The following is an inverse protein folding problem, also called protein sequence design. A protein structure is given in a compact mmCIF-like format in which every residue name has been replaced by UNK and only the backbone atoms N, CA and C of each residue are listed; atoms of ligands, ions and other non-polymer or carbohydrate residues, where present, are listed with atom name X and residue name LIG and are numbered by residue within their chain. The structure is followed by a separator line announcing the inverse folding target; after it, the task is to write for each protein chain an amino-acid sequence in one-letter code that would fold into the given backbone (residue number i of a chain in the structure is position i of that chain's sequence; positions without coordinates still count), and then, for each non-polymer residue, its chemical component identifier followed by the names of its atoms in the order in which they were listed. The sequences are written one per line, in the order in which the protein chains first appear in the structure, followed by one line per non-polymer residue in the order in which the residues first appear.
data_IF_072922355537
#
_entry.id   IF_072922355537
#
_cell.length_a   1.000
_cell.length_b   1.000
_cell.length_c   1.000
_cell.angle_alpha   90.00
_cell.angle_beta   90.00
_cell.angle_gamma   90.00
#
_symmetry.space_group_name_H-M   'P 1'
#
loop_
_entity.id
_entity.type
_entity.pdbx_description
1 polymer ?
#
# COMPACT_ATOMS: atom_id res chain seq x y z
N UNK A 1 40.24 39.87 60.04
CA UNK A 1 39.55 40.54 58.35
C UNK A 1 39.09 39.42 57.73
N UNK A 2 37.53 39.63 58.35
CA UNK A 2 36.92 39.15 58.33
C UNK A 2 35.55 39.30 56.68
N UNK A 3 34.95 38.67 56.05
CA UNK A 3 33.90 38.98 54.63
C UNK A 3 34.11 36.99 54.23
N UNK A 4 32.89 36.78 54.74
CA UNK A 4 31.79 36.15 54.70
C UNK A 4 31.11 35.73 53.39
N UNK A 5 30.50 34.67 53.71
CA UNK A 5 29.00 33.76 52.88
C UNK A 5 28.36 34.71 52.43
N UNK A 6 28.08 35.36 51.52
CA UNK A 6 26.63 35.43 50.82
C UNK A 6 25.90 34.42 49.95
N UNK A 7 25.16 33.43 50.56
CA UNK A 7 24.00 32.77 49.96
C UNK A 7 23.15 33.94 49.44
N UNK A 8 22.97 33.97 48.74
CA UNK A 8 21.92 35.17 48.31
C UNK A 8 20.59 33.96 47.02
N UNK A 9 19.25 33.77 47.29
CA UNK A 9 18.68 33.42 46.96
C UNK A 9 18.06 33.96 45.64
N UNK A 10 17.77 33.57 44.58
CA UNK A 10 16.69 34.10 43.87
C UNK A 10 16.85 34.64 42.22
N UNK A 11 17.20 33.12 41.52
CA UNK A 11 16.07 33.15 40.35
C UNK A 11 16.48 32.40 39.50
N UNK A 12 16.47 31.10 39.39
CA UNK A 12 16.32 29.98 38.12
C UNK A 12 16.07 30.60 37.16
N UNK A 13 17.08 30.89 36.36
CA UNK A 13 16.77 31.35 34.63
C UNK A 13 16.12 29.83 33.92
N UNK A 14 14.72 29.66 33.62
CA UNK A 14 14.23 28.56 33.14
C UNK A 14 15.67 28.45 31.88
N UNK A 15 16.37 27.22 31.87
CA UNK A 15 16.85 26.75 30.63
C UNK A 15 16.35 26.82 29.30
N UNK A 16 16.68 27.54 28.37
CA UNK A 16 15.35 27.88 27.44
C UNK A 16 15.51 26.95 26.92
N UNK A 17 14.53 25.90 26.67
CA UNK A 17 13.75 25.34 25.78
C UNK A 17 14.46 25.31 24.53
N UNK A 18 15.54 24.54 24.28
CA UNK A 18 15.75 23.98 23.07
C UNK A 18 14.80 22.89 22.86
N UNK A 19 13.60 23.24 22.32
CA UNK A 19 12.52 22.74 21.59
C UNK A 19 13.84 21.78 20.78
N UNK A 20 14.06 20.98 20.94
CA UNK A 20 14.39 20.25 19.65
C UNK A 20 13.71 19.96 18.86
N UNK A 21 13.42 20.65 18.01
CA UNK A 21 12.46 20.32 16.81
C UNK A 21 12.91 19.65 16.36
N UNK A 22 12.66 18.26 16.57
CA UNK A 22 13.03 16.30 15.53
C UNK A 22 12.90 17.31 14.12
N UNK A 23 13.85 17.24 13.58
CA UNK A 23 14.08 17.53 12.12
C UNK A 23 13.09 16.99 11.50
N UNK A 24 11.98 17.33 11.13
CA UNK A 24 11.32 16.98 10.02
C UNK A 24 12.15 16.33 9.04
N UNK A 25 12.31 15.63 8.64
CA UNK A 25 13.29 14.93 7.26
C UNK A 25 12.54 15.65 6.05
N UNK A 26 13.20 16.75 6.04
CA UNK A 26 13.04 17.26 4.81
C UNK A 26 13.83 16.78 3.60
N UNK A 27 12.63 15.91 2.86
CA UNK A 27 13.18 15.47 2.01
C UNK A 27 13.58 15.91 0.91
N UNK A 28 14.62 16.05 0.91
CA UNK A 28 15.33 17.29 -0.50
C UNK A 28 14.82 16.88 -1.88
N UNK A 29 14.84 18.25 -2.01
CA UNK A 29 13.73 18.21 -3.51
C UNK A 29 13.75 17.21 -4.71
N UNK A 30 15.01 16.49 -4.49
CA UNK A 30 14.91 15.47 -5.37
C UNK A 30 14.25 14.06 -5.07
N UNK A 31 14.50 13.94 -3.60
CA UNK A 31 13.96 12.57 -3.52
C UNK A 31 12.78 12.60 -3.23
N UNK A 32 12.01 14.44 -3.37
CA UNK A 32 10.60 14.27 -3.33
C UNK A 32 9.95 14.05 -5.16
N UNK A 33 10.84 14.55 -6.33
CA UNK A 33 10.10 14.42 -7.26
C UNK A 33 10.00 12.71 -7.76
N UNK A 34 11.30 11.84 -7.37
CA UNK A 34 11.36 10.85 -7.44
C UNK A 34 9.96 9.92 -6.79
N UNK A 35 10.07 10.82 -5.65
CA UNK A 35 8.32 9.85 -4.84
C UNK A 35 7.14 9.92 -5.49
N UNK A 36 6.85 11.24 -5.83
CA UNK A 36 6.21 11.75 -6.67
C UNK A 36 5.70 11.41 -7.96
N UNK A 37 6.80 10.94 -8.67
CA UNK A 37 6.88 10.07 -10.03
C UNK A 37 6.18 8.59 -9.72
N UNK A 38 6.83 8.15 -8.86
CA UNK A 38 6.87 6.87 -8.12
C UNK A 38 4.61 6.20 -7.98
N UNK A 39 4.59 7.66 -6.97
CA UNK A 39 2.72 8.03 -6.95
C UNK A 39 2.43 8.17 -8.07
N UNK A 40 2.60 9.00 -9.00
CA UNK A 40 1.56 8.69 -10.22
C UNK A 40 2.16 7.26 -11.08
N UNK A 41 3.25 6.56 -11.00
CA UNK A 41 2.99 5.51 -11.67
C UNK A 41 2.14 4.41 -11.00
N UNK A 42 2.33 4.76 -9.81
CA UNK A 42 1.22 3.86 -8.98
C UNK A 42 -0.41 4.38 -9.52
N UNK A 43 -0.67 5.38 -9.71
CA UNK A 43 -1.96 5.90 -9.92
C UNK A 43 -2.45 5.21 -11.23
N UNK A 44 -1.16 5.44 -11.94
CA UNK A 44 -1.64 4.20 -13.29
C UNK A 44 -1.53 2.84 -13.68
N UNK A 45 -0.89 2.13 -12.48
CA UNK A 45 -0.97 1.12 -12.63
C UNK A 45 -2.24 0.41 -11.92
N UNK A 46 -2.82 0.77 -10.81
CA UNK A 46 -4.02 0.60 -10.55
C UNK A 46 -5.42 0.89 -10.87
N UNK A 47 -4.88 2.23 -11.62
CA UNK A 47 -5.89 2.43 -12.80
C UNK A 47 -6.07 1.24 -13.63
N UNK A 48 -4.91 0.33 -14.03
CA UNK A 48 -5.46 -0.74 -15.25
C UNK A 48 -5.94 -1.55 -14.47
N UNK A 49 -6.17 -1.94 -13.00
CA UNK A 49 -6.83 -2.90 -11.94
C UNK A 49 -8.41 -2.26 -12.34
N UNK A 50 -8.70 -0.78 -12.36
CA UNK A 50 -9.75 -0.55 -12.03
C UNK A 50 -10.49 -0.21 -13.69
N UNK A 51 -9.55 -0.32 -14.81
CA UNK A 51 -10.21 0.02 -16.03
C UNK A 51 -10.58 -1.60 -16.43
N UNK A 52 -9.89 -2.68 -16.32
CA UNK A 52 -10.73 -4.13 -16.38
C UNK A 52 -12.03 -4.30 -16.14
N UNK A 53 -12.16 -3.20 -14.75
CA UNK A 53 -13.85 -3.62 -14.35
C UNK A 53 -14.55 -2.55 -14.70
N UNK A 54 -14.21 -1.34 -15.18
CA UNK A 54 -15.10 -0.49 -15.94
C UNK A 54 -14.99 -0.87 -17.36
N UNK A 55 -14.28 -1.52 -17.75
CA UNK A 55 -15.03 -1.99 -19.41
C UNK A 55 -16.25 -2.94 -19.35
N UNK A 56 -16.22 -3.32 -18.07
CA UNK A 56 -17.71 -4.20 -18.23
C UNK A 56 -18.74 -3.95 -19.09
N UNK A 57 -18.97 -2.63 -18.88
CA UNK A 57 -20.61 -2.44 -19.22
C UNK A 57 -20.34 -2.35 -20.78
N UNK A 58 -19.29 -2.20 -21.29
CA UNK A 58 -19.02 -1.77 -22.81
C UNK A 58 -19.09 -3.57 -23.52
N UNK A 59 -17.87 -3.93 -22.70
CA UNK A 59 -18.40 -5.41 -23.25
C UNK A 59 -19.41 -6.69 -23.16
N UNK A 60 -20.33 -5.97 -22.19
CA UNK A 60 -21.75 -6.79 -21.92
C UNK A 60 -22.46 -6.13 -23.40
N UNK A 61 -22.33 -4.82 -23.06
CA UNK A 61 -23.57 -4.34 -24.48
C UNK A 61 -22.86 -4.66 -25.54
N UNK A 62 -21.66 -4.37 -26.07
CA UNK A 62 -20.52 -4.19 -27.37
C UNK A 62 -20.44 -5.71 -27.60
N UNK A 63 -20.42 -6.47 -27.27
CA UNK A 63 -19.75 -7.46 -27.20
C UNK A 63 -20.28 -9.31 -26.69
N UNK A 64 -21.73 -8.72 -26.51
CA UNK A 64 -22.91 -9.59 -26.07
C UNK A 64 -21.90 -10.84 -24.63
N UNK A 65 -21.22 -10.09 -24.12
CA UNK A 65 -20.71 -11.55 -23.00
C UNK A 65 -22.16 -11.49 -21.94
N UNK A 66 -22.36 -12.22 -21.27
CA UNK A 66 -23.09 -12.55 -20.23
C UNK A 66 -21.95 -11.97 -18.74
N UNK A 67 -23.05 -11.86 -17.29
CA UNK A 67 -22.37 -11.11 -16.55
C UNK A 67 -21.38 -12.76 -15.84
N UNK A 68 -21.37 -13.54 -15.97
CA UNK A 68 -20.31 -14.50 -15.64
C UNK A 68 -19.35 -14.38 -16.41
N UNK A 69 -19.43 -14.36 -17.30
CA UNK A 69 -17.92 -14.06 -18.60
C UNK A 69 -17.44 -12.66 -17.77
N UNK A 70 -18.28 -11.87 -17.91
CA UNK A 70 -17.80 -10.49 -16.92
C UNK A 70 -17.23 -11.02 -16.23
N UNK A 71 -17.60 -11.71 -14.85
CA UNK A 71 -16.97 -11.66 -13.70
C UNK A 71 -15.90 -12.50 -13.89
N UNK A 72 -15.92 -13.66 -14.60
CA UNK A 72 -14.51 -14.53 -15.52
C UNK A 72 -13.60 -13.36 -15.74
N UNK A 73 -13.66 -12.69 -16.37
CA UNK A 73 -12.53 -11.15 -17.05
C UNK A 73 -11.69 -10.59 -15.33
N UNK A 74 -12.57 -10.26 -14.72
CA UNK A 74 -12.12 -9.68 -13.37
C UNK A 74 -11.81 -10.59 -12.46
N UNK A 75 -11.73 -11.73 -12.66
CA UNK A 75 -11.46 -13.33 -11.51
C UNK A 75 -10.30 -12.98 -12.12
N UNK A 76 -9.67 -13.64 -13.58
CA UNK A 76 -8.98 -13.81 -14.58
C UNK A 76 -7.43 -13.22 -14.09
N UNK A 77 -7.82 -11.57 -13.94
CA UNK A 77 -6.85 -10.60 -13.32
C UNK A 77 -6.22 -10.27 -12.61
N UNK A 78 -7.12 -10.63 -11.44
CA UNK A 78 -6.97 -10.49 -9.97
C UNK A 78 -6.74 -11.53 -9.51
N UNK A 79 -6.76 -12.89 -9.76
CA UNK A 79 -5.62 -13.87 -9.53
C UNK A 79 -4.92 -14.54 -10.18
N UNK A 80 -4.12 -14.07 -11.24
CA UNK A 80 -3.25 -14.23 -11.53
C UNK A 80 -2.00 -13.02 -10.99
N UNK A 81 -2.85 -11.86 -11.24
CA UNK A 81 -1.74 -11.07 -10.59
C UNK A 81 -1.35 -11.61 -8.91
N UNK A 82 -2.45 -11.84 -8.01
CA UNK A 82 -1.98 -12.24 -7.17
C UNK A 82 -1.08 -13.14 -6.27
N UNK A 83 -1.52 -14.72 -8.00
CA UNK A 83 -0.11 -15.84 -7.71
C UNK A 83 1.25 -14.85 -8.30
N UNK A 84 1.36 -14.46 -8.85
CA UNK A 84 2.59 -14.17 -9.62
C UNK A 84 3.12 -12.85 -8.90
N UNK A 85 2.61 -11.88 -7.75
CA UNK A 85 3.08 -11.37 -6.53
C UNK A 85 4.52 -11.69 -6.09
N UNK A 86 4.14 -12.60 -5.41
CA UNK A 86 4.99 -13.30 -4.48
C UNK A 86 6.33 -13.57 -5.16
N UNK A 87 6.10 -14.05 -7.01
CA UNK A 87 7.11 -14.24 -7.37
C UNK A 87 8.23 -13.28 -7.85
N UNK A 88 7.26 -12.12 -8.28
CA UNK A 88 8.07 -10.87 -8.51
C UNK A 88 8.96 -10.12 -7.37
N UNK A 89 7.93 -10.41 -6.09
CA UNK A 89 8.60 -10.09 -4.65
C UNK A 89 10.07 -10.62 -4.57
N UNK A 90 9.94 -12.08 -4.65
CA UNK A 90 10.85 -12.79 -4.29
C UNK A 90 12.23 -12.58 -5.31
N UNK A 91 11.73 -12.15 -6.69
CA UNK A 91 12.81 -11.65 -7.59
C UNK A 91 13.25 -10.43 -7.29
N UNK A 92 12.86 -9.63 -6.92
CA UNK A 92 13.18 -7.98 -6.76
C UNK A 92 14.05 -7.83 -5.26
N UNK A 93 14.12 -9.16 -4.93
CA UNK A 93 15.12 -9.17 -3.71
C UNK A 93 16.24 -9.86 -4.16
N UNK A 94 16.51 -10.11 -4.94
CA UNK A 94 17.61 -10.81 -5.79
C UNK A 94 17.99 -9.64 -6.81
N UNK A 95 17.51 -9.55 -7.63
CA UNK A 95 17.60 -8.62 -8.89
C UNK A 95 17.03 -7.48 -8.51
N UNK A 96 17.92 -6.24 -9.06
CA UNK A 96 17.74 -4.67 -9.42
C UNK A 96 16.46 -5.25 -10.72
N UNK A 97 15.26 -5.12 -10.33
CA UNK A 97 13.99 -5.00 -10.93
C UNK A 97 13.28 -3.50 -11.38
N UNK A 98 13.81 -2.67 -10.76
CA UNK A 98 13.48 -0.90 -11.11
C UNK A 98 13.15 -1.02 -12.51
N UNK A 99 13.44 -1.69 -13.46
CA UNK A 99 13.25 -1.23 -14.80
C UNK A 99 11.31 -1.92 -15.32
N UNK A 100 10.99 -2.75 -14.13
CA UNK A 100 10.03 -3.52 -13.98
C UNK A 100 8.71 -2.64 -14.05
N UNK A 101 9.02 -1.11 -13.17
CA UNK A 101 8.11 -0.36 -12.58
C UNK A 101 7.79 0.41 -14.07
N UNK A 102 8.43 0.72 -15.07
CA UNK A 102 7.72 1.44 -16.38
C UNK A 102 7.43 0.17 -17.19
N UNK A 103 8.56 -1.23 -17.12
CA UNK A 103 8.08 -2.18 -18.14
C UNK A 103 6.32 -3.07 -17.82
N UNK A 104 6.18 -3.59 -16.43
CA UNK A 104 5.04 -3.57 -16.11
C UNK A 104 3.98 -3.11 -16.23
N UNK A 105 3.93 -1.58 -16.20
CA UNK A 105 2.85 -0.48 -16.29
C UNK A 105 2.50 -0.40 -17.68
N UNK A 106 3.69 -0.41 -18.65
CA UNK A 106 3.44 -0.73 -19.95
C UNK A 106 2.44 -1.60 -20.77
N UNK A 107 3.57 -2.84 -19.79
CA UNK A 107 2.33 -4.15 -20.09
C UNK A 107 1.07 -4.53 -19.83
N UNK A 108 0.78 -3.97 -18.37
CA UNK A 108 -0.42 -4.13 -18.04
C UNK A 108 -1.47 -3.15 -18.83
N UNK A 109 -1.17 -1.96 -19.47
CA UNK A 109 -1.55 -0.63 -20.30
C UNK A 109 -1.93 -1.61 -21.58
N UNK A 110 -0.77 -1.86 -22.06
CA UNK A 110 -1.03 -2.89 -23.34
C UNK A 110 -2.08 -3.81 -23.56
N UNK A 111 -2.00 -4.68 -22.39
CA UNK A 111 -3.04 -5.77 -22.44
C UNK A 111 -4.77 -4.70 -22.15
N UNK A 112 -5.36 -4.21 -21.23
CA UNK A 112 -6.36 -3.36 -21.60
C UNK A 112 -6.46 -2.37 -22.13
N UNK A 113 -5.38 -2.00 -22.87
CA UNK A 113 -5.65 -1.31 -24.55
C UNK A 113 -5.98 -2.29 -25.09
N UNK A 114 -5.45 -3.96 -25.31
CA UNK A 114 -5.73 -4.35 -26.53
C UNK A 114 -7.07 -5.51 -26.03
N UNK A 115 -7.92 -5.60 -25.20
CA UNK A 115 -9.11 -5.95 -24.69
C UNK A 115 -10.17 -5.68 -25.54
N UNK A 116 -10.38 -4.12 -25.93
CA UNK A 116 -10.98 -3.77 -26.80
C UNK A 116 -11.46 -4.03 -28.11
N UNK A 117 -9.75 -4.89 -28.54
CA UNK A 117 -9.90 -5.06 -29.71
C UNK A 117 -10.23 -6.45 -30.38
N UNK A 118 -10.79 -7.14 -29.09
CA UNK A 118 -10.77 -8.59 -29.33
C UNK A 118 -11.69 -9.56 -30.27
N UNK A 119 -12.54 -7.96 -30.87
CA UNK A 119 -13.85 -8.81 -31.95
C UNK A 119 -14.50 -9.63 -31.38
N UNK A 120 -14.82 -9.50 -30.17
CA UNK A 120 -15.76 -10.32 -29.23
C UNK A 120 -15.93 -11.88 -28.94
N UNK A 121 -13.88 -12.26 -28.98
CA UNK A 121 -13.52 -13.75 -28.74
C UNK A 121 -13.35 -13.16 -27.03
N UNK A 122 -14.10 -14.19 -26.30
CA UNK A 122 -14.14 -13.93 -24.72
C UNK A 122 -13.01 -14.42 -24.04
N UNK A 123 -12.64 -15.63 -25.13
CA UNK A 123 -11.39 -16.40 -24.30
C UNK A 123 -9.96 -15.73 -24.95
N UNK A 124 -9.89 -14.86 -25.97
CA UNK A 124 -8.81 -13.72 -26.01
C UNK A 124 -9.09 -12.37 -25.50
N UNK A 125 -10.42 -12.05 -25.07
CA UNK A 125 -10.29 -10.94 -24.44
C UNK A 125 -9.95 -11.35 -22.53
N UNK A 126 -9.96 -12.57 -22.28
CA UNK A 126 -10.08 -13.06 -20.88
C UNK A 126 -8.41 -13.81 -20.91
N UNK A 127 -7.27 -13.93 -21.85
CA UNK A 127 -6.30 -14.39 -21.69
C UNK A 127 -5.41 -13.43 -21.50
N UNK A 128 -6.27 -11.94 -22.43
CA UNK A 128 -5.50 -10.62 -22.69
C UNK A 128 -5.69 -9.80 -20.85
N UNK A 129 -6.85 -9.83 -20.35
CA UNK A 129 -6.97 -9.34 -18.87
C UNK A 129 -6.27 -10.48 -18.08
N UNK A 130 -6.13 -11.74 -18.32
CA UNK A 130 -5.56 -12.33 -17.57
C UNK A 130 -3.63 -11.54 -17.23
N UNK A 131 -2.97 -11.87 -18.96
CA UNK A 131 -1.68 -11.04 -18.49
C UNK A 131 -1.58 -9.99 -18.39
N UNK A 132 -3.23 -8.71 -17.84
CA UNK A 132 -2.41 -7.63 -17.50
C UNK A 132 -2.66 -7.59 -15.92
N UNK A 133 -3.00 -8.71 -15.43
CA UNK A 133 -2.82 -8.93 -13.69
C UNK A 133 -1.33 -9.30 -13.89
N UNK A 134 -0.59 -9.82 -14.76
CA UNK A 134 0.73 -10.25 -14.64
C UNK A 134 1.82 -8.92 -14.47
N UNK A 135 1.24 -8.03 -15.59
CA UNK A 135 2.06 -6.37 -15.42
C UNK A 135 1.63 -5.92 -14.47
N UNK A 136 0.62 -5.62 -13.51
CA UNK A 136 0.26 -5.50 -12.51
C UNK A 136 0.87 -5.85 -11.16
N UNK A 137 1.30 -7.17 -11.41
CA UNK A 137 2.10 -7.73 -10.10
C UNK A 137 3.53 -7.30 -10.55
N UNK A 138 4.07 -7.31 -11.63
CA UNK A 138 5.31 -6.49 -11.92
C UNK A 138 5.73 -5.66 -11.59
N UNK A 139 4.86 -4.47 -11.33
CA UNK A 139 4.70 -3.50 -10.51
C UNK A 139 4.95 -3.05 -9.26
N UNK A 140 4.30 -3.79 -8.57
CA UNK A 140 4.37 -3.46 -7.35
C UNK A 140 5.38 -3.79 -6.19
N UNK A 141 6.21 -5.04 -5.93
CA UNK A 141 7.21 -5.29 -5.45
C UNK A 141 8.23 -4.29 -5.94
N UNK A 142 8.80 -3.75 -7.23
CA UNK A 142 9.81 -2.80 -7.05
C UNK A 142 9.62 -1.83 -7.13
N UNK A 143 8.05 -1.25 -7.75
CA UNK A 143 7.87 0.16 -6.95
C UNK A 143 7.61 0.47 -5.52
N UNK A 144 7.19 -0.75 -4.49
CA UNK A 144 7.17 -0.75 -3.39
C UNK A 144 8.39 -0.47 -2.46
N UNK A 145 9.40 -0.73 -3.10
CA UNK A 145 10.72 -1.05 -2.94
C UNK A 145 11.50 0.44 -2.78
N UNK A 146 11.39 1.08 -4.14
CA UNK A 146 11.21 2.13 -4.62
C UNK A 146 10.58 3.53 -3.69
N UNK A 147 9.10 3.15 -3.62
CA UNK A 147 8.63 3.94 -2.93
C UNK A 147 8.98 4.77 -1.49
N UNK A 148 9.34 3.39 -0.65
CA UNK A 148 10.06 3.16 0.61
C UNK A 148 11.09 3.82 0.55
N UNK A 149 11.98 3.42 -0.73
CA UNK A 149 13.27 4.11 -0.44
C UNK A 149 13.49 5.80 -0.77
N UNK A 150 12.87 6.36 -1.77
CA UNK A 150 12.44 7.45 -1.95
C UNK A 150 11.63 8.37 -0.85
N UNK A 151 10.65 7.60 0.03
CA UNK A 151 9.86 8.27 0.43
C UNK A 151 10.05 8.71 2.62
N UNK A 152 11.28 8.04 2.70
CA UNK A 152 11.97 7.50 3.69
C UNK A 152 11.22 6.71 4.41
N UNK A 153 10.70 5.79 4.01
CA UNK A 153 10.08 4.27 4.90
C UNK A 153 9.01 4.73 5.94
N UNK A 154 8.83 6.09 5.98
CA UNK A 154 7.78 6.51 7.32
C UNK A 154 6.05 5.91 6.60
N UNK A 155 5.04 5.71 8.26
CA UNK A 155 3.54 5.30 7.68
C UNK A 155 3.51 6.10 6.48
N UNK A 156 3.63 7.66 6.79
CA UNK A 156 2.87 8.87 6.09
C UNK A 156 3.12 8.13 4.55
N UNK A 157 4.25 8.23 4.16
CA UNK A 157 4.68 8.47 2.72
C UNK A 157 4.16 7.38 2.31
N UNK A 158 4.10 6.31 2.75
CA UNK A 158 4.22 4.83 2.17
C UNK A 158 2.30 4.66 1.66
N UNK A 159 1.71 5.79 3.02
CA UNK A 159 0.06 5.74 2.70
C UNK A 159 -0.14 6.77 1.60
N UNK A 160 0.67 7.42 1.51
CA UNK A 160 1.08 8.85 -0.01
C UNK A 160 1.01 7.76 -0.92
N UNK A 161 1.44 6.63 -1.56
CA UNK A 161 1.96 5.99 -2.25
C UNK A 161 0.50 4.88 -2.89
N UNK A 162 0.32 4.30 -1.58
CA UNK A 162 -0.84 3.47 -1.81
C UNK A 162 -2.31 4.35 -1.96
N UNK A 163 -2.41 5.87 -1.83
CA UNK A 163 -3.13 6.47 -2.41
C UNK A 163 -3.47 6.85 -3.70
N UNK A 164 -2.41 6.85 -4.13
CA UNK A 164 -1.85 7.03 -5.46
C UNK A 164 -2.70 5.77 -6.30
N UNK A 165 -2.53 5.04 -5.93
CA UNK A 165 -3.17 4.05 -5.94
C UNK A 165 -5.03 3.73 -6.19
N UNK A 166 -5.85 4.09 -5.15
CA UNK A 166 -7.10 4.76 -5.17
C UNK A 166 -7.55 5.32 -6.07
N UNK A 167 -6.76 6.57 -5.89
CA UNK A 167 -6.70 7.89 -6.99
C UNK A 167 -7.06 6.94 -8.84
N UNK A 168 -6.30 5.79 -8.87
CA UNK A 168 -5.84 5.24 -10.08
C UNK A 168 -7.53 4.62 -10.65
N UNK A 169 -8.04 3.68 -9.30
CA UNK A 169 -9.15 2.95 -9.46
C UNK A 169 -10.48 3.50 -10.02
N UNK A 170 -10.09 5.20 -8.78
CA UNK A 170 -11.15 5.95 -8.98
C UNK A 170 -11.46 6.75 -10.58
N UNK A 171 -10.45 6.99 -10.56
CA UNK A 171 -10.18 7.42 -12.42
C UNK A 171 -10.50 6.76 -13.00
N UNK A 172 -10.68 5.43 -13.18
CA UNK A 172 -10.27 4.40 -14.30
C UNK A 172 -11.98 4.64 -15.14
N UNK A 173 -13.20 4.73 -14.48
CA UNK A 173 -14.56 4.75 -14.96
C UNK A 173 -14.44 5.54 -15.83
N UNK A 174 -13.81 7.18 -15.62
CA UNK A 174 -14.36 8.37 -16.29
C UNK A 174 -13.69 8.77 -17.70
N UNK A 175 -12.23 7.60 -17.72
CA UNK A 175 -11.82 7.43 -18.67
C UNK A 175 -12.14 6.50 -19.53
N UNK A 176 -12.48 5.02 -18.82
CA UNK A 176 -13.27 4.10 -19.95
C UNK A 176 -14.56 4.52 -20.19
N UNK A 177 -15.43 4.78 -19.41
CA UNK A 177 -16.55 6.19 -20.06
C UNK A 177 -16.84 7.00 -21.29
N UNK A 178 -15.34 7.94 -21.10
CA UNK A 178 -15.07 8.42 -22.29
C UNK A 178 -14.82 8.08 -23.71
N UNK A 179 -13.61 6.84 -23.56
CA UNK A 179 -13.00 5.99 -24.46
C UNK A 179 -14.19 4.62 -25.04
N UNK A 180 -14.30 3.43 -24.73
CA UNK A 180 -14.76 2.01 -24.50
C UNK A 180 -16.80 2.18 -25.10
N UNK A 181 -16.67 3.69 -23.75
CA UNK A 181 -18.57 3.78 -23.43
C UNK A 181 -18.75 4.49 -24.65
N UNK A 182 -18.25 5.90 -25.19
CA UNK A 182 -18.90 6.92 -26.18
C UNK A 182 -17.92 6.90 -27.34
N UNK A 183 -16.79 6.16 -27.32
CA UNK A 183 -16.54 5.83 -28.65
C UNK A 183 -16.29 4.77 -29.17
N UNK A 184 -16.79 3.70 -28.19
CA UNK A 184 -16.70 2.46 -28.10
C UNK A 184 -15.51 1.50 -27.91
N UNK A 185 -15.47 0.70 -28.07
CA UNK A 185 -14.51 -0.49 -27.44
C UNK A 185 -13.19 -0.30 -28.64
N UNK A 186 -13.08 0.15 -29.70
CA UNK A 186 -12.20 0.20 -30.62
C UNK A 186 -11.48 1.65 -30.28
N UNK A 187 -11.66 2.23 -29.47
CA UNK A 187 -11.02 3.22 -28.92
C UNK A 187 -10.58 2.92 -27.60
N UNK A 188 -10.30 1.70 -26.85
CA UNK A 188 -9.65 1.44 -25.69
C UNK A 188 -7.82 2.05 -26.04
N UNK A 189 -7.00 1.73 -26.91
CA UNK A 189 -6.20 2.13 -27.31
C UNK A 189 -5.96 3.51 -26.77
N UNK A 190 -6.75 5.00 -26.68
CA UNK A 190 -6.64 6.04 -26.19
C UNK A 190 -5.74 5.78 -24.45
N UNK A 191 -6.30 4.73 -24.11
CA UNK A 191 -6.39 4.59 -22.20
C UNK A 191 -4.70 4.59 -22.52
N UNK A 192 -3.81 4.27 -23.24
CA UNK A 192 -2.54 4.02 -23.37
C UNK A 192 -1.88 6.23 -23.32
N UNK A 193 -2.14 6.85 -24.01
CA UNK A 193 -1.88 8.02 -23.98
C UNK A 193 -1.53 8.66 -22.09
N UNK A 194 -2.42 8.06 -20.94
CA UNK A 194 -2.44 9.35 -19.99
C UNK A 194 -0.82 8.14 -19.36
N UNK A 195 -1.03 6.90 -19.38
CA UNK A 195 0.09 5.62 -18.52
C UNK A 195 1.60 6.33 -19.63
N UNK A 196 1.20 6.32 -20.75
CA UNK A 196 2.59 6.77 -21.63
C UNK A 196 3.21 7.92 -20.81
N UNK A 197 2.27 9.06 -20.55
CA UNK A 197 2.69 10.09 -20.32
C UNK A 197 3.31 10.13 -19.12
N UNK A 198 3.18 9.38 -17.94
CA UNK A 198 3.48 8.83 -16.82
C UNK A 198 4.86 7.99 -16.35
N UNK A 199 4.85 7.16 -17.68
CA UNK A 199 6.45 6.65 -17.66
C UNK A 199 7.21 7.56 -18.46
N UNK A 200 6.82 8.11 -19.45
CA UNK A 200 7.80 9.39 -19.88
C UNK A 200 8.21 10.12 -19.01
N UNK A 201 7.69 10.51 -18.06
CA UNK A 201 8.18 11.44 -16.78
C UNK A 201 8.31 10.85 -15.53
N UNK A 202 8.51 9.69 -15.06
CA UNK A 202 9.19 8.76 -14.17
C UNK A 202 10.84 8.21 -14.84
N UNK A 203 11.19 7.66 -16.23
CA UNK A 203 12.45 7.93 -16.94
C UNK A 203 12.71 8.98 -16.95
N UNK A 204 11.88 10.48 -17.52
CA UNK A 204 12.84 11.48 -17.42
C UNK A 204 13.38 12.00 -15.72
N UNK A 205 12.83 11.50 -15.01
CA UNK A 205 12.91 11.95 -13.75
C UNK A 205 14.12 11.34 -12.92
N UNK A 206 14.03 9.78 -13.84
CA UNK A 206 15.28 8.93 -13.76
C UNK A 206 16.06 9.08 -14.04
N UNK A 207 16.34 9.38 -15.36
CA UNK A 207 17.82 9.22 -16.41
C UNK A 207 18.35 10.67 -15.93
N UNK A 208 17.87 11.71 -15.71
CA UNK A 208 18.67 13.35 -15.03
C UNK A 208 19.78 13.05 -13.93
N UNK A 209 19.07 11.86 -13.34
CA UNK A 209 20.39 11.34 -11.92
C UNK A 209 21.44 10.72 -12.57
N UNK A 210 21.30 9.81 -13.89
CA UNK A 210 22.53 8.76 -14.06
C UNK A 210 23.06 9.40 -14.76
N UNK A 211 23.05 10.97 -15.24
CA UNK A 211 23.91 11.90 -15.81
C UNK A 211 24.31 12.58 -14.85
N UNK A 212 23.46 12.79 -13.52
CA UNK A 212 24.38 13.64 -12.57
C UNK A 212 25.35 12.78 -12.16
N UNK A 213 25.70 11.17 -11.77
CA UNK A 213 26.23 10.85 -11.33
C UNK A 213 27.53 10.16 -11.99
N UNK A 214 26.88 10.07 -13.27
CA UNK A 214 28.41 10.06 -14.41
C UNK A 214 29.86 11.05 -14.06
N UNK A 215 31.00 10.25 -13.84
CA UNK A 215 31.74 10.91 -13.53
C UNK A 215 32.54 12.01 -15.01
N UNK A 216 32.23 13.45 -14.51
CA UNK A 216 33.06 14.45 -15.80
C UNK A 216 34.01 14.82 -15.10
N UNK A 217 35.08 13.64 -16.34
CA UNK A 217 36.75 13.23 -16.36
C UNK A 217 37.21 11.96 -15.72
N UNK A 218 37.97 11.10 -17.06
CA UNK A 218 38.90 10.07 -17.05
C UNK A 218 40.18 10.68 -16.67
N UNK A 219 40.54 10.43 -15.43
CA UNK A 219 41.87 11.09 -14.93
C UNK A 219 42.57 9.56 -15.24
N UNK A 220 43.42 9.79 -15.77
CA UNK A 220 44.79 8.62 -16.50
C UNK A 220 45.10 7.78 -15.10
N UNK A 221 45.07 6.42 -14.81
CA UNK A 221 45.67 5.43 -14.05
C UNK A 221 47.55 6.61 -13.74
N UNK A 222 47.68 6.82 -12.75
CA UNK A 222 49.02 6.64 -12.36
C UNK A 222 49.07 5.52 -10.71
N UNK A 223 49.66 4.79 -10.43
CA UNK A 223 49.89 4.21 -9.65
C UNK A 223 50.72 5.08 -8.31
N UNK A 224 50.27 5.47 -7.39
CA UNK A 224 51.54 5.76 -6.03
C UNK A 224 50.55 5.01 -4.92
N UNK A 225 51.17 4.38 -4.38
CA UNK A 225 51.64 2.80 -3.41
C UNK A 225 51.09 4.22 -1.91
N UNK A 226 50.06 4.33 -1.18
CA UNK A 226 49.65 4.72 0.34
C UNK A 226 49.48 3.40 0.82
N UNK A 227 50.13 3.36 2.17
CA UNK A 227 50.10 2.52 3.35
C UNK A 227 48.53 2.66 4.05
N UNK A 228 47.73 1.53 4.64
CA UNK A 228 47.01 1.22 4.97
C UNK A 228 46.78 2.58 6.57
N UNK A 229 46.35 3.71 6.05
CA UNK A 229 45.37 4.22 6.93
C UNK A 229 43.90 3.54 7.51
N UNK A 230 43.98 3.04 8.50
CA UNK A 230 42.59 2.47 9.21
C UNK A 230 41.19 3.25 8.91
N UNK A 231 40.74 2.70 7.45
CA UNK A 231 39.20 2.85 7.63
C UNK A 231 38.82 2.87 8.71
N UNK A 232 38.09 3.86 9.60
CA UNK A 232 36.45 3.61 10.14
C UNK A 232 35.99 3.14 9.30
N UNK A 233 35.51 2.05 9.24
CA UNK A 233 34.10 0.71 8.44
C UNK A 233 32.94 1.34 9.67
N UNK A 234 32.76 2.75 9.73
CA UNK A 234 31.05 2.61 10.16
C UNK A 234 30.55 0.97 9.64
N UNK A 235 30.50 0.27 10.15
CA UNK A 235 29.50 -1.09 9.61
C UNK A 235 27.64 -0.19 10.02
N UNK A 236 27.55 -0.29 8.52
CA UNK A 236 25.91 -0.38 8.19
C UNK A 236 25.23 -1.43 9.01
N UNK A 237 24.39 -0.43 10.08
CA UNK A 237 23.99 -1.42 11.19
C UNK A 237 23.45 -2.83 10.42
N UNK A 238 23.78 -3.50 10.47
CA UNK A 238 23.37 -5.23 10.51
C UNK A 238 22.07 -5.28 10.21
N UNK A 239 21.26 -5.12 8.97
CA UNK A 239 20.00 -5.54 9.13
C UNK A 239 19.45 -6.42 9.60
N UNK A 240 18.21 -5.61 10.59
CA UNK A 240 17.49 -6.92 11.46
C UNK A 240 17.67 -8.02 11.15
N UNK A 241 17.56 -8.90 11.60
CA UNK A 241 16.92 -10.77 11.47
C UNK A 241 15.68 -10.62 10.95
N UNK A 242 14.88 -11.11 10.15
CA UNK A 242 13.85 -11.85 9.56
C UNK A 242 12.61 -11.98 10.46
N UNK A 243 11.33 -11.79 10.85
CA UNK A 243 10.67 -12.75 11.90
C UNK A 243 8.87 -13.36 10.89
N UNK A 244 9.39 -13.82 9.86
CA UNK A 244 9.02 -14.91 9.47
C UNK A 244 7.73 -15.51 10.12
N UNK A 245 7.29 -15.74 11.56
CA UNK A 245 6.67 -16.08 12.37
C UNK A 245 5.54 -14.81 12.76
N UNK A 246 6.07 -13.42 12.52
CA UNK A 246 5.29 -12.72 13.07
C UNK A 246 4.76 -11.39 11.60
N UNK A 247 5.35 -12.40 10.61
CA UNK A 247 4.68 -11.85 8.92
C UNK A 247 3.78 -12.82 9.00
N UNK A 248 3.92 -14.24 9.17
CA UNK A 248 2.43 -15.08 8.69
C UNK A 248 1.40 -14.17 9.61
N UNK A 249 1.36 -13.96 11.09
CA UNK A 249 1.13 -13.41 11.82
C UNK A 249 0.19 -11.77 11.45
N UNK A 250 0.68 -11.76 10.91
CA UNK A 250 -0.03 -10.21 9.99
C UNK A 250 -0.54 -10.58 8.61
N UNK A 251 -0.52 -11.66 7.63
CA UNK A 251 -0.81 -12.26 7.04
C UNK A 251 -2.09 -12.81 7.55
N UNK A 252 -2.42 -13.83 8.85
CA UNK A 252 -3.69 -14.02 9.46
C UNK A 252 -4.54 -12.75 9.27
N UNK A 253 -4.45 -11.64 9.84
CA UNK A 253 -5.03 -10.68 9.89
C UNK A 253 -5.37 -10.08 8.75
N UNK A 254 -4.55 -9.91 7.72
CA UNK A 254 -4.88 -9.80 6.78
C UNK A 254 -6.00 -9.94 5.74
N UNK A 255 -5.84 -11.69 5.98
CA UNK A 255 -6.84 -12.09 5.43
C UNK A 255 -8.48 -11.83 5.95
N UNK A 256 -8.16 -11.87 7.32
CA UNK A 256 -9.66 -10.94 7.79
C UNK A 256 -10.38 -9.47 6.91
N UNK A 257 -9.29 -8.66 6.97
CA UNK A 257 -9.36 -8.08 6.10
C UNK A 257 -9.91 -7.60 5.11
N UNK A 258 -9.41 -8.62 3.68
CA UNK A 258 -9.47 -9.26 2.56
C UNK A 258 -11.18 -9.78 2.77
N UNK A 259 -11.29 -10.29 3.43
CA UNK A 259 -12.51 -11.08 3.72
C UNK A 259 -13.62 -10.11 3.69
N UNK A 260 -13.70 -8.68 4.79
CA UNK A 260 -14.47 -7.36 4.73
C UNK A 260 -14.40 -7.06 3.68
N UNK A 261 -13.11 -6.86 2.75
CA UNK A 261 -12.85 -6.08 1.88
C UNK A 261 -13.93 -6.29 0.65
N UNK A 262 -13.63 -7.13 0.19
CA UNK A 262 -14.12 -8.48 -0.96
C UNK A 262 -16.00 -8.29 -0.31
N UNK A 263 -16.07 -8.73 0.55
CA UNK A 263 -17.43 -9.22 1.05
C UNK A 263 -18.50 -8.14 1.32
N UNK A 264 -17.66 -6.69 1.39
CA UNK A 264 -18.58 -5.43 1.76
C UNK A 264 -18.48 -5.04 0.08
N UNK A 265 -17.25 -5.17 -1.11
CA UNK A 265 -18.03 -4.79 -2.35
C UNK A 265 -18.66 -5.20 -3.04
N UNK A 266 -18.58 -6.90 -2.94
CA UNK A 266 -19.52 -7.44 -3.66
C UNK A 266 -21.12 -8.08 -3.13
N UNK A 267 -21.67 -7.49 -1.66
CA UNK A 267 -22.70 -7.18 -1.05
C UNK A 267 -23.43 -6.44 -0.80
N UNK A 268 -22.57 -5.52 -0.63
CA UNK A 268 -23.46 -4.19 0.14
C UNK A 268 -24.78 -3.29 -0.77
N UNK A 269 -24.28 -3.20 -2.02
CA UNK A 269 -25.58 -2.78 -2.70
C UNK A 269 -26.66 -3.41 -2.83
N UNK A 270 -26.28 -5.00 -3.11
CA UNK A 270 -28.05 -6.09 -2.96
C UNK A 270 -28.35 -5.71 -1.48
N UNK A 271 -27.29 -5.59 -0.09
CA UNK A 271 -28.03 -5.67 1.40
C UNK A 271 -28.72 -4.52 1.27
N UNK A 272 -28.40 -3.09 1.01
CA UNK A 272 -28.75 -1.79 0.89
C UNK A 272 -30.45 -1.68 -0.18
N UNK A 273 -30.65 -2.29 -0.78
CA UNK A 273 -31.55 -2.37 -2.26
C UNK A 273 -32.63 -3.46 -1.58
N UNK A 274 -32.31 -4.77 -1.00
CA UNK A 274 -33.13 -5.77 0.00
C UNK A 274 -33.51 -5.17 0.71
N UNK A 275 -32.75 -5.04 1.67
CA UNK A 275 -33.11 -4.90 3.44
C UNK A 275 -33.68 -3.97 3.74
N UNK A 276 -33.86 -2.52 3.10
CA UNK A 276 -34.63 -1.90 2.82
C UNK A 276 -35.70 -1.32 1.59
N UNK A 277 -35.51 -2.57 0.63
CA UNK A 277 -36.83 -1.95 -0.26
C UNK A 277 -36.38 -1.18 -1.13
N UNK A 278 -35.40 -0.83 -1.46
CA UNK A 278 -34.66 0.48 -1.66
C UNK A 278 -34.09 0.25 -2.75
N UNK A 279 -34.52 1.37 -4.40
CA UNK A 279 -34.36 1.22 -5.63
C UNK A 279 -32.99 1.32 -6.29
N UNK A 280 -32.16 0.37 -6.86
CA UNK A 280 -30.76 0.05 -7.29
C UNK A 280 -30.21 1.23 -6.99
N UNK A 281 -30.24 2.27 -7.33
CA UNK A 281 -29.44 3.45 -7.31
C UNK A 281 -29.02 3.64 -5.35
N UNK A 282 -29.62 3.46 -4.68
CA UNK A 282 -29.48 3.61 -3.62
C UNK A 282 -28.22 2.81 -2.70
N UNK A 283 -28.67 1.08 -3.76
CA UNK A 283 -27.29 0.33 -3.59
C UNK A 283 -25.82 0.58 -4.10
N UNK A 284 -26.09 1.31 -5.16
CA UNK A 284 -24.95 1.79 -6.31
C UNK A 284 -24.59 3.01 -5.24
N UNK A 285 -25.00 3.46 -4.51
CA UNK A 285 -24.59 5.17 -3.88
C UNK A 285 -23.78 4.30 -2.24
N UNK A 286 -24.23 2.94 -1.83
CA UNK A 286 -23.32 2.52 -1.00
C UNK A 286 -22.24 1.73 -1.14
N UNK A 287 -22.47 1.24 -2.63
CA UNK A 287 -21.23 0.31 -2.97
C UNK A 287 -20.28 1.47 -3.48
N UNK A 288 -20.65 2.28 -3.95
CA UNK A 288 -19.40 3.82 -4.39
C UNK A 288 -18.87 4.15 -2.95
N UNK A 289 -19.80 4.60 -1.95
CA UNK A 289 -19.04 5.78 -1.07
C UNK A 289 -18.31 4.95 -0.05
N UNK A 290 -18.19 3.29 0.31
CA UNK A 290 -16.87 2.57 0.75
C UNK A 290 -15.64 2.54 0.19
N UNK A 291 -15.53 2.32 -1.06
CA UNK A 291 -13.59 2.41 -1.31
C UNK A 291 -13.34 4.02 -1.55
N UNK A 292 -14.54 5.14 -1.94
CA UNK A 292 -14.10 6.87 -1.90
C UNK A 292 -13.78 6.99 -0.37
N UNK A 293 -14.09 6.29 0.44
CA UNK A 293 -14.04 6.43 1.89
C UNK A 293 -13.07 6.12 2.53
N UNK A 294 -12.78 5.03 1.77
CA UNK A 294 -11.32 4.16 1.82
C UNK A 294 -9.95 4.93 1.63
N UNK A 295 -9.97 5.80 0.40
CA UNK A 295 -8.92 6.54 0.43
C UNK A 295 -8.86 7.68 1.25
N UNK A 296 -9.52 8.28 2.08
CA UNK A 296 -9.34 9.03 3.37
C UNK A 296 -9.27 8.23 4.60
N UNK A 297 -9.36 6.78 4.64
CA UNK A 297 -8.95 5.66 5.78
C UNK A 297 -7.74 5.52 5.30
N UNK A 298 -6.93 5.66 4.74
CA UNK A 298 -5.48 5.02 4.29
C UNK A 298 -4.80 6.56 4.10
N UNK A 299 -4.90 7.32 3.97
CA UNK A 299 -4.47 8.53 4.54
C UNK A 299 -4.28 8.73 5.96
N UNK A 300 -5.42 8.97 6.69
CA UNK A 300 -5.42 8.68 8.20
C UNK A 300 -4.77 7.85 8.64
N UNK A 301 -4.56 6.38 8.71
CA UNK A 301 -3.84 5.54 8.74
C UNK A 301 -2.19 5.56 9.18
N UNK A 302 -1.65 6.25 7.70
CA UNK A 302 -0.21 6.91 7.81
C UNK A 302 -0.18 8.05 8.89
N UNK A 303 -0.58 8.82 9.00
CA UNK A 303 -0.36 10.24 9.26
C UNK A 303 -0.92 9.69 11.43
N UNK A 304 -2.06 8.77 11.46
CA UNK A 304 -2.10 8.73 12.69
C UNK A 304 -0.74 7.68 13.02
N UNK A 305 -0.43 6.81 12.47
CA UNK A 305 0.74 5.93 12.78
C UNK A 305 1.81 6.15 13.04
N UNK A 306 2.58 7.62 12.19
CA UNK A 306 3.32 8.09 12.63
C UNK A 306 3.38 8.98 13.73
N UNK A 307 2.05 8.92 14.81
CA UNK A 307 2.49 10.00 15.60
C UNK A 307 2.12 9.29 17.08
N UNK A 308 0.86 7.59 16.69
CA UNK A 308 0.49 7.05 17.59
C UNK A 308 1.15 5.70 17.62
N UNK A 309 1.91 5.07 16.87
CA UNK A 309 2.69 4.31 16.35
C UNK A 309 1.63 3.32 15.38
N UNK A 310 2.11 2.22 14.93
CA UNK A 310 1.12 1.25 14.12
C UNK A 310 0.59 0.34 15.42
N UNK A 311 0.56 -0.42 16.40
CA UNK A 311 0.79 -1.22 17.17
C UNK A 311 -0.95 -0.71 17.89
N UNK A 312 -1.01 0.74 17.58
CA UNK A 312 -2.19 1.12 18.35
C UNK A 312 -3.05 1.75 17.34
N UNK A 313 -2.49 2.27 15.92
CA UNK A 313 -4.10 2.43 15.06
C UNK A 313 -4.48 1.43 14.19
N UNK A 314 -3.58 0.53 13.86
CA UNK A 314 -3.98 -1.15 13.02
C UNK A 314 -5.46 -1.35 14.14
N UNK A 315 -5.16 -1.92 15.44
CA UNK A 315 -5.97 -2.21 16.11
C UNK A 315 -7.64 -1.10 16.27
N UNK A 316 -7.21 -0.31 16.61
CA UNK A 316 -8.54 0.50 16.60
C UNK A 316 -9.00 0.88 15.37
N UNK A 317 -8.15 0.80 14.28
CA UNK A 317 -9.06 0.63 13.09
C UNK A 317 -9.95 -0.79 13.01
N UNK A 318 -9.10 -1.35 13.26
CA UNK A 318 -10.51 -2.69 13.68
C UNK A 318 -11.49 -2.83 13.92
N UNK A 319 -11.39 -1.74 15.32
CA UNK A 319 -12.15 -1.96 16.14
C UNK A 319 -13.70 -1.28 15.49
N UNK A 320 -13.36 0.16 14.85
CA UNK A 320 -13.98 1.09 14.13
C UNK A 320 -14.86 0.13 12.91
N UNK A 321 -13.94 -0.59 12.97
CA UNK A 321 -14.50 -1.16 11.60
C UNK A 321 -15.70 -2.19 11.27
N UNK A 322 -15.46 -3.18 12.75
CA UNK A 322 -16.14 -3.89 13.46
C UNK A 322 -17.52 -3.17 14.14
N UNK A 323 -17.49 -2.10 14.56
CA UNK A 323 -18.89 -1.32 15.41
C UNK A 323 -19.54 -0.98 13.66
N UNK A 324 -18.27 -0.48 13.30
CA UNK A 324 -19.44 0.42 11.55
C UNK A 324 -20.06 -1.10 11.07
N UNK A 325 -19.85 -2.41 10.55
CA UNK A 325 -19.56 -3.60 10.39
C UNK A 325 -21.34 -4.22 11.10
N UNK A 326 -21.14 -3.52 12.22
CA UNK A 326 -22.36 -3.93 13.13
C UNK A 326 -23.43 -2.79 13.02
N UNK A 327 -23.04 -1.73 12.63
CA UNK A 327 -23.68 -0.70 12.65
C UNK A 327 -24.76 -1.00 11.16
N UNK A 328 -24.24 -1.39 10.23
CA UNK A 328 -24.64 -1.35 9.20
C UNK A 328 -25.78 -2.60 9.65
N UNK A 329 -25.57 -3.64 9.96
CA UNK A 329 -26.48 -4.38 10.36
C UNK A 329 -27.84 -4.13 10.90
N UNK A 330 -27.65 -3.42 11.90
CA UNK A 330 -28.71 -2.53 12.79
C UNK A 330 -29.12 -1.27 12.32
N UNK A 331 -28.89 -0.96 11.00
CA UNK A 331 -29.59 0.37 10.45
C UNK A 331 -31.09 0.43 10.36
N UNK A 332 -31.51 1.45 10.93
CA UNK A 332 -32.79 1.24 10.47
C UNK A 332 -33.36 1.92 9.59
N UNK A 333 -32.42 2.35 8.66
CA UNK A 333 -32.76 2.86 7.17
C UNK A 333 -31.80 2.83 6.45
N UNK A 334 -31.68 3.15 5.00
CA UNK A 334 -30.47 2.78 4.18
C UNK A 334 -29.65 4.27 4.06
N UNK A 335 -30.38 5.37 4.79
CA UNK A 335 -28.98 6.55 4.72
C UNK A 335 -28.20 6.19 6.07
N UNK A 336 -28.90 5.32 6.91
CA UNK A 336 -28.12 5.01 7.90
C UNK A 336 -27.08 4.14 7.88
N UNK A 337 -27.61 2.96 6.87
CA UNK A 337 -26.35 2.10 6.63
C UNK A 337 -25.47 2.65 5.35
N UNK A 338 -25.92 3.01 4.60
CA UNK A 338 -24.55 3.94 3.36
C UNK A 338 -23.81 4.74 4.53
N UNK A 339 -24.00 5.57 5.70
CA UNK A 339 -23.12 6.55 6.86
C UNK A 339 -22.26 5.63 7.52
N UNK A 340 -23.44 4.07 7.99
CA UNK A 340 -22.36 2.67 8.24
C UNK A 340 -21.37 2.77 7.26
N UNK A 341 -21.40 2.14 6.14
CA UNK A 341 -20.86 1.61 4.68
C UNK A 341 -19.62 2.76 4.55
N UNK A 342 -19.88 4.02 4.57
CA UNK A 342 -18.67 5.24 4.80
C UNK A 342 -17.68 5.02 6.04
N UNK A 343 -18.58 4.83 7.08
CA UNK A 343 -17.59 4.75 8.04
C UNK A 343 -16.50 3.74 8.42
N UNK A 344 -17.23 2.29 7.29
CA UNK A 344 -16.74 1.21 7.32
C UNK A 344 -15.51 1.24 6.11
N UNK A 345 -15.83 1.91 5.49
CA UNK A 345 -14.78 2.58 4.50
C UNK A 345 -13.64 3.18 4.62
N UNK A 346 -13.68 3.78 5.44
CA UNK A 346 -12.79 4.87 6.38
C UNK A 346 -11.82 3.98 7.50
N UNK A 347 -12.45 2.90 8.05
CA UNK A 347 -12.13 2.63 9.09
C UNK A 347 -11.57 1.32 8.76
N UNK A 348 -11.60 0.43 7.99
CA UNK A 348 -11.17 -0.88 6.95
C UNK A 348 -9.70 0.05 6.32
N UNK A 349 -9.94 0.80 5.71
CA UNK A 349 -8.82 1.32 5.12
C UNK A 349 -7.40 1.89 5.78
N UNK A 350 -7.90 2.53 7.14
CA UNK A 350 -6.77 2.57 8.25
C UNK A 350 -5.73 1.45 8.39
N UNK A 351 -5.69 0.33 8.62
CA UNK A 351 -4.74 -0.39 8.55
C UNK A 351 -3.59 -0.72 7.34
N UNK A 352 -4.37 -0.21 5.73
CA UNK A 352 -4.19 -0.42 4.89
C UNK A 352 -2.63 -0.51 4.38
N UNK A 353 -2.03 0.95 4.34
CA UNK A 353 -0.75 1.09 4.67
C UNK A 353 0.43 0.78 5.10
N UNK A 354 -0.31 0.13 6.50
CA UNK A 354 0.06 0.08 7.54
C UNK A 354 0.98 -1.48 8.04
N UNK A 355 -0.14 -2.50 6.97
CA UNK A 355 0.35 -3.93 6.70
C UNK A 355 1.48 -3.98 5.62
N UNK A 356 1.40 -3.11 5.01
CA UNK A 356 2.96 -3.42 4.00
C UNK A 356 4.17 -2.40 4.76
N UNK A 357 3.87 -1.06 5.48
CA UNK A 357 4.96 -0.86 6.28
C UNK A 357 5.49 -2.02 7.69
N UNK A 358 4.53 -2.74 7.93
CA UNK A 358 4.99 -3.93 8.64
C UNK A 358 5.53 -4.58 8.61
N UNK A 359 4.76 -5.23 7.81
CA UNK A 359 5.61 -6.50 6.65
C UNK A 359 7.10 -6.27 6.50
N UNK A 360 7.69 -4.84 5.84
CA UNK A 360 8.80 -4.46 5.96
C UNK A 360 9.72 -4.59 6.61
N UNK A 361 8.88 -4.29 8.27
CA UNK A 361 9.71 -4.13 9.13
C UNK A 361 9.67 -5.87 9.71
N UNK A 362 8.76 -6.72 9.31
CA UNK A 362 9.04 -7.65 10.10
C UNK A 362 10.00 -8.41 8.88
N UNK A 363 10.37 -8.77 7.47
CA UNK A 363 11.19 -9.32 6.89
C UNK A 363 12.07 -7.57 6.14
N UNK A 364 12.35 -7.30 6.93
CA UNK A 364 14.29 -6.11 6.02
C UNK A 364 14.67 -6.65 5.53
N UNK A 365 15.12 -7.99 4.94
CA UNK A 365 16.17 -8.49 4.08
C UNK A 365 15.40 -8.92 2.90
N UNK A 366 13.42 -8.71 3.02
CA UNK A 366 13.14 -9.20 1.79
C UNK A 366 11.66 -8.46 1.57
N UNK A 367 11.95 -7.16 1.38
CA UNK A 367 10.86 -6.22 1.23
C UNK A 367 10.06 -6.36 0.05
N UNK A 368 10.79 -6.61 -1.26
CA UNK A 368 9.88 -7.23 -2.36
C UNK A 368 9.18 -8.07 -1.92
N UNK A 369 9.58 -9.37 -1.33
CA UNK A 369 8.81 -11.01 -0.69
C UNK A 369 7.34 -10.28 -0.31
N UNK A 370 8.07 -9.47 1.25
CA UNK A 370 7.01 -8.86 2.22
C UNK A 370 6.20 -8.02 1.68
N UNK A 371 6.13 -7.37 0.74
CA UNK A 371 5.20 -6.85 -0.38
C UNK A 371 4.61 -7.40 -1.43
N UNK A 372 5.40 -8.24 -1.93
CA UNK A 372 3.97 -9.02 -3.20
C UNK A 372 3.57 -10.03 -2.46
N UNK A 373 3.28 -10.70 -1.48
CA UNK A 373 2.53 -11.25 -0.56
C UNK A 373 1.52 -10.41 0.23
N UNK A 374 1.65 -9.70 1.13
CA UNK A 374 1.14 -8.94 1.27
C UNK A 374 0.11 -8.26 0.57
N UNK A 375 0.32 -7.45 -0.89
CA UNK A 375 -0.24 -7.14 -1.44
C UNK A 375 -1.33 -8.06 -2.28
N UNK A 376 -0.84 -9.16 -3.05
CA UNK A 376 -1.24 -10.40 -3.41
C UNK A 376 -2.52 -10.84 -2.64
N UNK A 377 -1.76 -11.11 -1.25
CA UNK A 377 -3.31 -12.05 0.05
C UNK A 377 -4.13 -11.10 0.27
N UNK A 378 -4.19 -9.48 -0.16
CA UNK A 378 -5.03 -9.05 0.37
C UNK A 378 -6.30 -8.68 -0.93
N UNK A 379 -5.98 -8.83 -2.25
CA UNK A 379 -6.98 -8.76 -3.66
C UNK A 379 -7.66 -10.57 -3.88
N UNK A 380 -6.60 -11.51 -3.04
CA UNK A 380 -7.23 -12.79 -3.89
C UNK A 380 -7.79 -13.68 -2.64
N UNK A 381 -7.85 -13.24 -1.13
CA UNK A 381 -8.39 -14.61 -0.03
C UNK A 381 -9.76 -13.97 -0.05
N UNK A 382 -10.05 -12.97 -0.28
CA UNK A 382 -11.57 -12.64 -0.33
C UNK A 382 -12.73 -12.79 -1.53
N UNK A 383 -11.44 -12.91 -2.87
CA UNK A 383 -12.09 -13.42 -3.82
C UNK A 383 -12.61 -14.83 -3.88
N UNK A 384 -11.62 -15.69 -3.32
CA UNK A 384 -11.81 -17.11 -3.13
C UNK A 384 -13.01 -17.72 -1.63
N UNK A 385 -13.19 -16.55 -0.80
CA UNK A 385 -14.36 -16.88 -0.10
C UNK A 385 -15.31 -16.10 -0.59
N UNK A 386 -15.47 -15.18 -1.35
CA UNK A 386 -16.95 -14.38 -2.52
C UNK A 386 -17.88 -15.73 -2.71
N UNK A 387 -17.86 -16.84 -3.13
CA UNK A 387 -18.93 -18.04 -3.51
C UNK A 387 -18.90 -18.19 -2.22
N UNK A 388 -18.27 -18.53 -1.21
CA UNK A 388 -18.65 -18.90 0.23
C UNK A 388 -19.88 -18.08 0.64
N UNK A 389 -19.52 -16.88 0.88
CA UNK A 389 -20.16 -15.89 1.29
C UNK A 389 -21.49 -15.74 0.10
N UNK A 390 -21.07 -15.95 -0.74
CA UNK A 390 -22.87 -16.10 -1.49
C UNK A 390 -23.60 -17.09 -1.51
N UNK A 391 -22.65 -18.48 -1.08
CA UNK A 391 -23.84 -19.61 -1.26
C UNK A 391 -24.57 -19.50 0.77
N UNK A 392 -24.21 -18.91 1.86
CA UNK A 392 -24.55 -18.13 2.89
C UNK A 392 -25.73 -17.24 2.97
N UNK A 393 -25.13 -16.11 1.62
CA UNK A 393 -26.61 -15.30 1.38
C UNK A 393 -27.63 -16.24 0.56
N UNK A 394 -27.75 -16.88 -0.49
CA UNK A 394 -28.88 -18.05 -0.74
C UNK A 394 -28.96 -18.68 0.06
N UNK A 395 -28.53 -19.90 0.47
CA UNK A 395 -29.24 -20.57 1.91
C UNK A 395 -29.69 -20.06 3.01
N UNK A 396 -29.62 -18.36 3.38
CA UNK A 396 -30.17 -18.06 4.61
C UNK A 396 -30.24 -16.39 4.33
N UNK A 397 -29.78 -15.51 4.68
CA UNK A 397 -30.29 -14.01 4.34
C UNK A 397 -28.85 -13.39 3.83
N UNK A 398 -28.86 -12.62 2.76
CA UNK A 398 -27.77 -11.50 2.45
C UNK A 398 -27.19 -11.09 4.25
N UNK A 399 -28.46 -10.52 4.80
CA UNK A 399 -27.57 -9.83 6.45
C UNK A 399 -27.01 -10.55 6.88
N UNK A 400 -26.90 -12.17 6.58
CA UNK A 400 -26.40 -12.95 7.81
C UNK A 400 -24.36 -13.16 7.40
N UNK A 401 -24.55 -12.16 5.81
CA UNK A 401 -22.88 -11.75 5.48
C UNK A 401 -22.39 -10.79 6.13
N UNK A 402 -23.07 -9.84 6.03
CA UNK A 402 -22.46 -8.86 7.27
C UNK A 402 -22.64 -8.95 8.43
N UNK A 403 -23.47 -9.80 9.11
CA UNK A 403 -23.08 -10.04 10.46
C UNK A 403 -21.47 -11.25 10.47
N UNK A 404 -21.54 -12.18 9.48
CA UNK A 404 -19.91 -12.58 9.66
C UNK A 404 -18.92 -11.55 9.28
N UNK A 405 -19.12 -10.70 8.40
CA UNK A 405 -18.53 -9.72 8.25
C UNK A 405 -17.63 -8.84 9.49
N UNK A 406 -18.54 -8.50 10.27
CA UNK A 406 -18.63 -7.71 11.28
C UNK A 406 -18.11 -8.82 12.38
N UNK A 407 -18.05 -9.86 12.58
CA UNK A 407 -17.21 -11.12 13.42
C UNK A 407 -15.84 -11.26 12.78
N UNK A 408 -15.76 -11.49 11.88
CA UNK A 408 -14.38 -11.53 10.94
C UNK A 408 -13.77 -10.22 11.24
N UNK A 409 -13.97 -9.01 11.68
CA UNK A 409 -13.78 -7.59 11.84
C UNK A 409 -12.90 -7.40 13.49
N UNK A 410 -13.90 -7.89 14.53
CA UNK A 410 -13.79 -8.58 15.51
C UNK A 410 -12.63 -9.32 15.94
N UNK A 411 -13.01 -10.55 15.31
CA UNK A 411 -11.30 -11.53 15.32
C UNK A 411 -10.37 -10.74 14.63
N UNK A 412 -10.01 -10.20 14.01
CA UNK A 412 -9.09 -9.32 13.09
C UNK A 412 -8.44 -8.00 14.25
N UNK A 413 -9.72 -7.66 15.26
CA UNK A 413 -9.13 -6.95 15.87
C UNK A 413 -8.57 -7.30 17.00
N UNK A 414 -8.96 -8.09 17.54
CA UNK A 414 -8.39 -9.31 18.42
C UNK A 414 -7.23 -9.71 18.03
N UNK A 415 -6.68 -10.26 17.15
CA UNK A 415 -5.61 -10.70 16.42
C UNK A 415 -4.30 -9.45 15.93
N UNK A 416 -4.98 -8.39 16.10
CA UNK A 416 -4.31 -7.12 15.77
C UNK A 416 -4.23 -6.96 17.18
N UNK A 417 -3.97 -6.98 18.09
CA UNK A 417 -3.53 -6.21 19.49
C UNK A 417 -2.51 -7.32 19.77
N UNK A 418 -1.82 -8.69 19.06
CA UNK A 418 -0.74 -9.20 19.35
C UNK A 418 0.33 -9.25 18.61
N UNK A 419 -0.16 -7.94 17.08
CA UNK A 419 0.59 -7.59 16.81
C UNK A 419 2.13 -6.54 17.12
N UNK A 420 3.50 -6.88 16.84
CA UNK A 420 4.51 -6.05 17.53
C UNK A 420 4.97 -5.80 16.54
N UNK A 421 5.14 -4.53 17.15
CA UNK A 421 6.02 -2.90 16.24
C UNK A 421 7.02 -3.36 16.74
N UNK A 422 8.36 -3.77 15.27
CA UNK A 422 9.89 -3.82 15.41
C UNK A 422 9.80 -2.08 15.16
N UNK A 423 10.61 -1.85 16.37
CA UNK A 423 11.17 -0.11 16.07
C UNK A 423 11.87 -0.24 15.03
N UNK A 424 12.00 0.37 14.04
CA UNK A 424 12.71 0.27 12.81
C UNK A 424 13.77 1.11 12.68
N UNK A 425 15.16 0.37 12.37
CA UNK A 425 16.26 0.40 12.72
C UNK A 425 16.47 1.97 12.32
N UNK A 426 15.68 2.81 11.51
CA UNK A 426 15.62 4.10 11.30
C UNK A 426 15.39 5.30 11.91
N UNK A 427 15.71 5.21 13.31
CA UNK A 427 16.00 6.21 14.40
C UNK A 427 17.27 6.67 14.56
N UNK A 428 17.21 7.95 14.31
CA UNK A 428 18.25 8.85 14.11
C UNK A 428 18.67 9.36 15.65
N UNK A 429 17.99 9.09 16.35
CA UNK A 429 18.19 9.14 18.19
C UNK A 429 18.76 7.59 18.90
N UNK A 430 18.79 6.53 17.82
CA UNK A 430 19.30 5.61 18.74
C UNK A 430 21.17 5.48 18.91
N UNK A 431 21.56 6.02 17.53
CA UNK A 431 22.97 6.52 17.68
C UNK A 431 23.59 7.45 18.05
N UNK A 432 22.64 8.14 18.96
CA UNK A 432 23.11 9.23 20.15
C UNK A 432 22.95 8.08 21.77
N UNK A 433 22.57 6.60 21.49
CA UNK A 433 22.38 6.03 22.98
C UNK A 433 23.78 5.09 22.71
N UNK A 434 23.96 4.57 21.74
CA UNK A 434 25.16 3.31 21.51
C UNK A 434 26.06 4.33 21.46
N UNK A 435 26.60 5.22 21.06
CA UNK A 435 27.92 6.24 21.13
C UNK A 435 27.76 6.71 22.56
N UNK A 436 27.06 6.63 23.50
CA UNK A 436 27.29 7.22 24.75
C UNK A 436 27.64 5.91 25.95
N UNK A 437 27.22 4.52 25.17
CA UNK A 437 27.15 3.60 26.07
C UNK A 437 28.78 2.82 25.74
N UNK A 438 29.35 2.99 24.53
CA UNK A 438 30.76 2.57 24.18
C UNK A 438 31.60 3.36 24.96
N UNK A 439 31.58 4.18 25.22
CA UNK A 439 32.85 5.04 25.77
C UNK A 439 33.00 5.08 27.27
N UNK A 440 32.13 4.24 28.27
CA UNK A 440 31.96 3.93 29.02
C UNK A 440 32.87 2.47 30.07
N UNK A 441 32.34 1.99 28.87
CA UNK A 441 33.03 0.24 29.03
C UNK A 441 34.33 0.65 28.48
N UNK A 442 35.08 1.13 27.56
CA UNK A 442 36.66 0.59 27.03
C UNK A 442 37.22 1.40 28.34
N UNK A 443 36.88 2.30 29.57
CA UNK A 443 38.00 2.62 30.16
C UNK A 443 37.70 1.99 31.56
N UNK A 444 36.59 0.94 31.55
CA UNK A 444 37.28 0.23 32.86
C UNK A 444 38.34 -1.49 32.68
N UNK A 445 38.35 -1.31 31.46
CA UNK A 445 39.06 -2.50 31.26
C UNK A 445 40.68 -2.16 30.92
N UNK A 446 40.93 -1.08 31.14
CA UNK A 446 42.49 -0.30 31.06
C UNK A 446 43.05 -0.58 32.88
N UNK A 447 42.14 -0.56 33.61
CA UNK A 447 42.23 -0.15 35.06
C UNK A 447 42.84 -1.60 36.08
N UNK A 448 42.81 -2.72 35.26
CA UNK A 448 42.67 -4.14 35.75
C UNK A 448 44.09 -4.88 35.06
N UNK A 449 44.61 -4.78 34.55
CA UNK A 449 45.85 -5.15 33.88
C UNK A 449 47.16 -4.15 33.98
N UNK A 450 47.32 -3.41 34.81
CA UNK A 450 48.64 -2.82 35.16
C UNK A 450 49.78 -3.36 36.64
#
# INVERSE_FOLDING_TARGET
MSEELRIEYGRILPARTVEDAVPTPTLIPRRRARFWSLVSTHTMNDFQTGAVAAMLPSLIAQQHYDYAAAAGIVLASTALSSITQPVFGWLSDRLDLRWMVPAGLAFAALCVAAAGLTSGSYWLTWVIVALSGVGVAAYHPPATVEARATGGGTNRSMSIFSVGGNVGVALAPLLVGLTAGTLGLGSTPLLLVPTAAVIVVYLAVRRHRAREVAPAHPVQEAHEEVAPSTTVTAALPAAAADAWGRFAWLLVVISFWSLAYIGTTSFIALYVAERFQAGAGVGAVALAVFPAAGAIGTLLGGFLADRFGRRIVIPLGYAVAALAAGAIVAAPSAGVAIVATALLGVALFVPFALHVTLSHAYLPRHIGTASGITLGLSTTLGGFLAPALGAIADGSSITIVFVVIAAALVVAFVASLFLRDRRDPIDPSGLAAGAAGGADEAAVEESVAG
#
